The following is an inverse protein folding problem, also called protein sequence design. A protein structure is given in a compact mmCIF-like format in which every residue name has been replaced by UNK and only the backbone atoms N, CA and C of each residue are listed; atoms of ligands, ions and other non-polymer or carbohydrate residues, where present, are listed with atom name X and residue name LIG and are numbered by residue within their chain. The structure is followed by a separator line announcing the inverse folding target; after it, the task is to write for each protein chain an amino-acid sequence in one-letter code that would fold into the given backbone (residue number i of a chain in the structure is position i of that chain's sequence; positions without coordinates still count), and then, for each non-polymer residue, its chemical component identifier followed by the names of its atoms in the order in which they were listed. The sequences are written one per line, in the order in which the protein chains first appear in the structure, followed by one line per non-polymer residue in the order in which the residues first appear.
data_IF_246573935566
#
_entry.id   IF_246573935566
#
_cell.length_a   1.000
_cell.length_b   1.000
_cell.length_c   1.000
_cell.angle_alpha   90.00
_cell.angle_beta   90.00
_cell.angle_gamma   90.00
#
_symmetry.space_group_name_H-M   'P 1'
#
loop_
_entity.id
_entity.type
_entity.pdbx_description
1 polymer ?
#
# COMPACT_ATOMS: atom_id res chain seq x y z
N UNK A 1 3.14 -1.61 2.05
CA UNK A 1 3.10 -0.30 1.35
C UNK A 1 1.88 -0.01 1.72
N UNK A 2 1.32 0.82 2.36
CA UNK A 2 0.02 1.41 2.72
C UNK A 2 -0.48 2.41 2.42
N UNK A 3 0.67 3.26 1.51
CA UNK A 3 0.37 4.78 0.76
C UNK A 3 0.79 5.73 1.37
N UNK A 4 1.12 5.81 2.95
CA UNK A 4 2.01 6.72 3.55
C UNK A 4 3.55 6.55 3.53
N UNK A 5 4.16 7.77 4.25
CA UNK A 5 5.69 8.01 3.94
C UNK A 5 6.24 6.79 4.75
N UNK A 6 5.81 6.44 6.11
CA UNK A 6 6.64 5.30 7.03
C UNK A 6 7.00 4.17 5.46
N UNK A 7 5.81 4.09 5.56
CA UNK A 7 5.60 2.52 4.57
C UNK A 7 6.84 2.57 3.54
N UNK A 8 6.75 3.74 2.85
CA UNK A 8 7.61 4.27 1.53
C UNK A 8 9.10 4.26 2.10
N UNK A 9 9.32 5.11 2.96
CA UNK A 9 10.71 5.01 3.57
C UNK A 9 11.29 3.59 3.75
N UNK A 10 10.64 2.50 4.32
CA UNK A 10 10.85 1.57 5.25
C UNK A 10 11.36 0.64 3.94
N UNK A 11 10.22 0.76 2.61
CA UNK A 11 10.82 0.42 1.09
C UNK A 11 12.22 0.69 0.66
N UNK A 12 12.14 2.11 0.61
CA UNK A 12 13.05 2.82 -0.01
C UNK A 12 14.47 2.39 1.23
N UNK A 13 14.49 2.12 2.41
CA UNK A 13 15.88 2.24 3.24
C UNK A 13 16.49 0.49 2.69
N UNK A 14 15.26 -0.57 2.16
CA UNK A 14 15.81 -2.19 2.03
C UNK A 14 15.61 -1.72 0.19
N UNK A 15 15.46 -0.98 -0.42
CA UNK A 15 15.92 -1.26 -1.71
C UNK A 15 17.05 -0.48 -1.75
N UNK A 16 17.68 0.22 -0.86
CA UNK A 16 18.82 1.15 -1.01
C UNK A 16 19.96 0.07 -0.62
N UNK A 17 19.86 -0.81 0.42
CA UNK A 17 20.61 -1.72 1.14
C UNK A 17 20.54 -3.02 -0.36
N UNK A 18 20.00 -3.09 -1.45
CA UNK A 18 20.16 -4.00 -2.63
C UNK A 18 19.84 -5.32 -1.81
N UNK A 19 18.75 -4.87 -0.80
CA UNK A 19 17.57 -6.44 -0.46
C UNK A 19 16.83 -6.63 -1.64
N UNK A 20 16.06 -7.72 -1.70
CA UNK A 20 15.00 -7.91 -2.89
C UNK A 20 13.75 -7.88 -2.09
N UNK A 21 13.01 -6.76 -2.32
CA UNK A 21 11.97 -6.10 -1.98
C UNK A 21 11.19 -6.24 -2.84
N UNK A 22 9.46 -6.21 -2.32
CA UNK A 22 8.52 -6.44 -3.00
C UNK A 22 7.36 -5.53 -2.19
N UNK A 23 6.93 -4.26 -2.65
CA UNK A 23 5.77 -3.95 -2.00
C UNK A 23 4.35 -3.89 -2.58
N UNK A 24 4.24 -4.63 -1.35
CA UNK A 24 2.10 -5.03 -0.98
C UNK A 24 1.29 -4.14 -0.65
N UNK A 25 0.69 -3.61 -0.92
CA UNK A 25 -0.63 -2.87 -0.28
C UNK A 25 -2.09 -3.54 -0.45
N UNK A 26 -2.89 -3.45 0.74
CA UNK A 26 -3.75 -4.80 1.18
C UNK A 26 -5.08 -3.62 1.21
N UNK A 27 -6.03 -3.72 0.68
CA UNK A 27 -7.41 -3.19 0.79
C UNK A 27 -8.31 -3.64 1.63
N UNK A 28 -8.77 -3.11 3.09
CA UNK A 28 -9.17 -4.26 4.06
C UNK A 28 -10.74 -4.00 4.06
N UNK A 29 -11.50 -2.69 3.47
CA UNK A 29 -12.40 -2.23 3.20
C UNK A 29 -13.20 -2.05 1.94
N UNK A 30 -14.39 -2.62 1.52
CA UNK A 30 -15.02 -2.27 0.44
C UNK A 30 -14.37 -0.95 -0.08
N UNK A 31 -14.71 -1.22 -1.75
CA UNK A 31 -14.24 0.04 -2.48
C UNK A 31 -15.63 0.50 -2.12
N UNK A 32 -15.68 2.03 -2.18
CA UNK A 32 -16.16 3.04 -1.75
C UNK A 32 -17.03 2.50 -0.35
N UNK A 33 -16.78 2.55 0.33
CA UNK A 33 -17.07 1.88 1.87
C UNK A 33 -16.91 3.63 2.40
N UNK A 34 -17.26 3.27 4.00
CA UNK A 34 -17.45 4.06 4.55
C UNK A 34 -16.75 5.12 4.60
N UNK A 35 -16.91 6.82 4.25
CA UNK A 35 -15.72 7.95 4.42
C UNK A 35 -15.32 8.09 5.14
N UNK A 36 -15.43 7.51 6.68
CA UNK A 36 -14.40 7.18 7.80
C UNK A 36 -13.48 6.56 7.66
N UNK A 37 -13.12 5.71 6.62
CA UNK A 37 -12.31 4.38 6.66
C UNK A 37 -10.59 5.30 6.57
N UNK A 38 -9.86 4.35 7.16
CA UNK A 38 -8.64 5.06 7.39
C UNK A 38 -7.98 4.87 6.47
N UNK A 39 -7.18 6.51 5.42
CA UNK A 39 -6.85 5.92 4.19
C UNK A 39 -5.75 5.16 3.98
N UNK A 40 -5.08 4.58 5.04
CA UNK A 40 -3.76 3.94 4.69
C UNK A 40 -4.26 2.63 4.59
N UNK A 41 -5.38 1.93 4.66
CA UNK A 41 -6.33 0.44 4.15
C UNK A 41 -7.47 0.77 3.55
N UNK A 42 -7.64 1.77 4.09
CA UNK A 42 -9.47 2.23 3.06
C UNK A 42 -9.99 2.97 1.90
N UNK A 43 -8.50 3.68 1.09
CA UNK A 43 -9.13 4.73 0.53
C UNK A 43 -7.56 3.82 -0.91
N UNK A 44 -8.77 3.93 -2.42
CA UNK A 44 -7.87 3.50 -3.61
C UNK A 44 -6.54 4.67 -3.53
N UNK A 45 -7.59 5.83 -3.52
CA UNK A 45 -6.12 6.63 -3.42
C UNK A 45 -4.81 6.17 -2.65
N UNK A 46 -4.86 5.51 -1.37
CA UNK A 46 -3.39 5.32 -0.65
C UNK A 46 -2.92 3.88 -1.46
N UNK A 47 -3.68 3.54 -2.19
CA UNK A 47 -3.57 2.32 -3.23
C UNK A 47 -2.04 2.42 -4.24
N UNK A 48 -2.81 3.98 -4.44
CA UNK A 48 -2.29 4.45 -5.50
C UNK A 48 -1.35 5.13 -5.39
N UNK A 49 -1.61 5.92 -4.40
CA UNK A 49 -0.07 6.21 -4.26
C UNK A 49 1.35 5.25 -3.27
N UNK A 50 0.73 4.21 -2.94
CA UNK A 50 1.96 3.03 -2.65
C UNK A 50 2.45 2.23 -4.03
N UNK A 51 1.63 2.42 -4.96
CA UNK A 51 1.84 1.97 -6.39
C UNK A 51 2.74 2.96 -7.05
N UNK A 52 3.04 4.48 -6.75
CA UNK A 52 3.36 5.47 -7.36
C UNK A 52 4.57 6.11 -6.08
N UNK A 53 4.84 5.10 -5.29
CA UNK A 53 6.06 5.09 -4.16
C UNK A 53 6.76 3.67 -5.00
N UNK A 54 6.40 2.89 -4.83
CA UNK A 54 7.22 1.29 -5.32
C UNK A 54 7.69 1.60 -6.62
N UNK A 55 6.90 2.01 -7.85
CA UNK A 55 7.46 2.75 -9.19
C UNK A 55 8.42 3.52 -9.06
N UNK A 56 8.66 4.87 -8.13
CA UNK A 56 9.72 5.44 -8.16
C UNK A 56 10.92 4.74 -7.07
N UNK A 57 10.60 3.89 -6.47
CA UNK A 57 11.87 2.72 -6.36
C UNK A 57 12.29 1.69 -6.99
N UNK A 58 11.48 1.56 -8.11
CA UNK A 58 12.13 0.61 -9.28
C UNK A 58 11.66 -0.99 -8.55
N UNK A 59 10.61 -1.25 -7.52
CA UNK A 59 10.56 -2.21 -6.84
C UNK A 59 8.95 -2.85 -7.65
N UNK A 60 8.75 -4.45 -7.33
CA UNK A 60 7.72 -4.87 -7.85
C UNK A 60 6.42 -4.02 -7.08
N UNK A 61 5.37 -4.51 -7.24
CA UNK A 61 4.08 -4.01 -6.75
C UNK A 61 3.25 -4.44 -6.89
N UNK A 62 2.47 -5.13 -5.52
CA UNK A 62 0.99 -5.82 -5.55
C UNK A 62 -0.01 -5.17 -4.93
N UNK A 63 -1.14 -4.93 -5.78
CA UNK A 63 -2.48 -5.05 -4.67
C UNK A 63 -3.27 -5.84 -4.35
N UNK A 64 -3.41 -6.19 -3.16
CA UNK A 64 -3.91 -7.27 -2.68
C UNK A 64 -5.63 -7.20 -1.82
N UNK A 65 -6.93 -7.66 -2.58
CA UNK A 65 -7.75 -7.23 -1.70
C UNK A 65 -8.53 -8.27 -0.74
N UNK A 66 -8.34 -7.88 0.70
CA UNK A 66 -8.71 -8.68 1.61
C UNK A 66 -10.35 -7.81 2.21
N UNK A 67 -11.06 -7.07 1.71
CA UNK A 67 -12.15 -6.23 2.11
C UNK A 67 -12.94 -7.60 2.38
N UNK A 68 -13.05 -8.70 2.16
CA UNK A 68 -14.21 -9.68 2.51
C UNK A 68 -13.88 -10.34 3.81
N UNK A 69 -12.31 -10.22 3.90
CA UNK A 69 -11.83 -11.34 5.17
C UNK A 69 -11.66 -10.02 6.42
N UNK A 70 -11.85 -9.05 6.00
CA UNK A 70 -11.44 -7.73 7.30
C UNK A 70 -12.68 -6.58 7.75
N UNK A 71 -13.77 -6.98 6.12
CA UNK A 71 -14.39 -5.78 6.08
C UNK A 71 -16.11 -5.45 6.86
N UNK A 72 -15.75 -6.38 8.41
CA UNK A 72 -17.01 -6.21 9.29
C UNK A 72 -16.97 -4.88 10.24
#
# INVERSE_FOLDING_TARGET
MSGGVDSSVAAAILADRGEDVVGVWMRLVPSGGDVDAPRCCGTDEAGEDARRAAAALGIPFYALDYADVFGE
#
